data_IF_476654280348
#
_entry.id   IF_476654280348
#
_cell.length_a   1.000
_cell.length_b   1.000
_cell.length_c   1.000
_cell.angle_alpha   90.00
_cell.angle_beta   90.00
_cell.angle_gamma   90.00
#
_symmetry.space_group_name_H-M   'P 1'
#
loop_
_entity.id
_entity.type
_entity.pdbx_description
1 polymer ?
#
# COMPACT_ATOMS: atom_id res chain seq x y z
N UNK A 1 7.87 9.99 32.27
CA UNK A 1 6.78 9.72 32.17
C UNK A 1 6.64 8.19 31.32
N UNK A 2 5.97 7.22 32.49
CA UNK A 2 6.40 5.52 32.25
C UNK A 2 4.93 5.73 31.32
N UNK A 3 5.18 5.81 29.95
CA UNK A 3 4.11 5.30 28.55
C UNK A 3 3.36 3.84 29.25
N UNK A 4 2.47 3.57 29.21
CA UNK A 4 1.52 2.33 29.83
C UNK A 4 1.60 1.40 28.44
N UNK A 5 2.30 0.04 28.62
CA UNK A 5 2.08 -0.77 27.21
C UNK A 5 0.69 -0.53 27.22
N UNK A 6 0.72 -0.56 25.31
CA UNK A 6 -0.93 -0.75 24.58
C UNK A 6 -1.16 -2.24 24.53
N UNK A 7 -2.40 -2.31 24.77
CA UNK A 7 -3.03 -3.97 24.41
C UNK A 7 -3.76 -4.16 23.12
N UNK A 8 -3.59 -5.03 22.28
CA UNK A 8 -3.76 -4.82 21.24
C UNK A 8 -4.68 -7.15 21.14
N UNK A 9 -5.57 -6.90 20.52
CA UNK A 9 -6.52 -8.17 20.68
C UNK A 9 -8.01 -7.81 19.69
N UNK A 10 -8.31 -8.68 19.18
CA UNK A 10 -8.00 -9.85 19.30
C UNK A 10 -7.42 -11.12 18.40
N UNK A 11 -6.64 -10.45 17.85
CA UNK A 11 -6.01 -11.07 16.32
C UNK A 11 -6.87 -12.38 15.67
N UNK A 12 -7.70 -11.94 15.14
CA UNK A 12 -8.80 -12.98 14.41
C UNK A 12 -9.32 -11.88 13.32
N UNK A 13 -10.26 -12.81 12.07
CA UNK A 13 -10.66 -12.53 11.06
C UNK A 13 -11.77 -11.82 11.65
N UNK A 14 -12.32 -10.86 10.99
CA UNK A 14 -13.20 -9.87 11.51
C UNK A 14 -14.89 -10.13 11.17
N UNK A 15 -15.28 -10.74 12.26
CA UNK A 15 -16.76 -10.85 12.27
C UNK A 15 -17.54 -9.58 13.26
N UNK A 16 -18.59 -8.84 12.57
CA UNK A 16 -19.09 -7.83 13.21
C UNK A 16 -19.67 -7.99 14.34
N UNK A 17 -20.48 -8.89 14.58
CA UNK A 17 -21.20 -9.36 15.38
C UNK A 17 -20.20 -9.63 16.88
N UNK A 18 -19.32 -10.31 16.92
CA UNK A 18 -18.49 -11.05 17.57
C UNK A 18 -17.60 -9.44 17.95
N UNK A 19 -17.05 -8.79 17.20
CA UNK A 19 -16.09 -7.69 17.72
C UNK A 19 -17.39 -6.56 18.10
N UNK A 20 -17.86 -6.36 18.19
CA UNK A 20 -18.88 -5.30 18.58
C UNK A 20 -19.31 -5.64 20.45
N UNK A 21 -19.41 -7.09 20.11
CA UNK A 21 -19.56 -7.91 22.11
C UNK A 21 -18.55 -7.70 22.39
N UNK A 22 -17.08 -7.77 21.62
CA UNK A 22 -15.60 -7.63 22.28
C UNK A 22 -15.62 -6.20 22.70
N UNK A 23 -15.58 -5.51 21.64
CA UNK A 23 -15.36 -3.91 21.69
C UNK A 23 -16.39 -3.39 23.32
N UNK A 24 -17.44 -3.60 23.16
CA UNK A 24 -18.31 -3.69 24.53
C UNK A 24 -18.14 -4.06 25.80
N UNK A 25 -17.49 -5.26 25.80
CA UNK A 25 -16.90 -6.00 27.17
C UNK A 25 -15.73 -5.35 27.38
N UNK A 26 -14.58 -4.80 26.23
CA UNK A 26 -13.23 -4.03 26.45
C UNK A 26 -13.10 -2.60 26.50
N UNK A 27 -14.15 -2.15 26.75
CA UNK A 27 -13.85 -0.75 27.17
C UNK A 27 -12.74 0.05 28.36
N UNK A 28 -12.56 0.47 27.34
CA UNK A 28 -11.35 1.37 28.35
C UNK A 28 -9.68 0.62 29.00
N UNK A 29 -10.08 -0.68 28.59
CA UNK A 29 -8.59 -1.64 28.70
C UNK A 29 -8.22 -1.86 26.80
N UNK A 30 -8.88 -1.61 26.11
CA UNK A 30 -8.11 -2.02 24.98
C UNK A 30 -7.82 -0.53 24.00
N UNK A 31 -6.50 -0.63 23.62
CA UNK A 31 -5.60 0.44 23.04
C UNK A 31 -5.83 0.11 21.43
N UNK A 32 -5.96 -1.32 20.50
CA UNK A 32 -6.29 -1.67 19.17
C UNK A 32 -6.76 -2.71 19.49
N UNK A 33 -7.65 -2.60 18.26
CA UNK A 33 -8.35 -3.50 17.79
C UNK A 33 -7.77 -4.16 16.36
N UNK A 34 -7.51 -5.44 16.53
CA UNK A 34 -6.71 -6.44 15.75
C UNK A 34 -7.74 -6.85 15.02
N UNK A 35 -7.24 -7.16 13.60
CA UNK A 35 -8.00 -8.40 12.74
C UNK A 35 -6.86 -8.56 11.70
N UNK A 36 -7.05 -9.89 11.34
CA UNK A 36 -6.53 -10.43 9.77
C UNK A 36 -6.86 -10.32 8.58
N UNK A 37 -6.75 -10.15 7.87
CA UNK A 37 -6.66 -9.86 6.03
C UNK A 37 -5.95 -11.22 5.13
N UNK A 38 -7.01 -11.63 4.34
CA UNK A 38 -6.64 -12.83 3.49
C UNK A 38 -7.66 -12.63 2.65
N UNK A 39 -7.40 -12.17 1.34
CA UNK A 39 -8.76 -11.92 0.90
C UNK A 39 -8.31 -12.50 -0.79
N UNK A 40 -7.24 -13.50 -0.90
CA UNK A 40 -7.38 -13.73 -2.12
C UNK A 40 -7.33 -15.62 -2.02
N UNK A 41 -7.73 -16.03 -0.99
CA UNK A 41 -7.57 -17.51 -0.46
C UNK A 41 -6.38 -17.88 -0.67
N UNK A 42 -6.70 -19.35 -0.45
CA UNK A 42 -5.68 -20.75 -0.27
C UNK A 42 -4.52 -20.06 -1.46
N UNK A 43 -3.20 -20.17 -1.06
CA UNK A 43 -1.92 -20.17 -1.57
C UNK A 43 -1.92 -21.16 -2.98
N UNK A 44 -2.42 -22.45 -2.78
CA UNK A 44 -2.77 -23.63 -3.65
C UNK A 44 -3.90 -23.37 -4.75
N UNK A 45 -4.28 -22.19 -4.70
CA UNK A 45 -5.58 -21.99 -5.89
C UNK A 45 -4.88 -21.72 -6.79
N UNK A 46 -5.13 -22.47 -8.02
CA UNK A 46 -4.42 -22.36 -9.57
C UNK A 46 -5.01 -21.07 -10.47
N UNK A 47 -6.23 -20.45 -9.74
CA UNK A 47 -6.37 -18.91 -9.96
C UNK A 47 -5.71 -17.82 -9.70
N UNK A 48 -4.68 -17.63 -8.46
CA UNK A 48 -4.77 -17.43 -7.74
C UNK A 48 -3.99 -15.87 -8.68
N UNK A 49 -3.64 -15.63 -9.40
CA UNK A 49 -2.94 -14.91 -10.77
C UNK A 49 -4.14 -13.90 -11.51
N UNK A 50 -5.50 -14.30 -11.47
CA UNK A 50 -6.11 -13.62 -12.06
C UNK A 50 -7.17 -13.20 -10.81
N UNK A 51 -7.14 -13.93 -9.73
CA UNK A 51 -7.60 -13.21 -8.40
C UNK A 51 -6.90 -11.66 -8.14
N UNK A 52 -5.72 -11.39 -7.96
CA UNK A 52 -5.21 -10.49 -8.09
C UNK A 52 -4.88 -9.58 -8.55
N UNK A 53 -5.63 -10.10 -10.04
CA UNK A 53 -5.42 -9.27 -11.72
C UNK A 53 -7.09 -8.60 -11.36
N UNK A 54 -8.05 -9.00 -10.71
CA UNK A 54 -9.67 -8.49 -10.82
C UNK A 54 -9.76 -8.06 -9.33
N UNK A 55 -10.03 -6.91 -10.03
CA UNK A 55 -10.95 -5.30 -9.12
C UNK A 55 -11.73 -5.73 -8.44
N UNK A 56 -12.74 -6.73 -8.73
CA UNK A 56 -13.37 -6.73 -7.58
C UNK A 56 -13.22 -7.94 -6.37
N UNK A 57 -12.27 -8.84 -6.64
CA UNK A 57 -11.83 -9.62 -5.31
C UNK A 57 -10.85 -8.44 -4.83
N UNK A 58 -10.06 -7.59 -5.53
CA UNK A 58 -8.96 -6.54 -4.53
C UNK A 58 -10.15 -6.21 -3.73
N UNK A 59 -11.11 -5.16 -4.21
CA UNK A 59 -12.68 -4.62 -3.82
C UNK A 59 -12.95 -5.24 -2.15
N UNK A 60 -12.97 -6.69 -2.17
CA UNK A 60 -13.38 -7.54 -1.06
C UNK A 60 -12.24 -7.29 0.21
N UNK A 61 -11.32 -6.87 -0.44
CA UNK A 61 -10.23 -6.33 0.92
C UNK A 61 -10.19 -5.44 2.00
N UNK A 62 -11.08 -4.63 0.93
CA UNK A 62 -12.18 -2.86 1.67
C UNK A 62 -12.74 -3.26 2.60
N UNK A 63 -13.56 -4.14 2.84
CA UNK A 63 -15.12 -4.49 3.24
C UNK A 63 -14.56 -4.81 4.89
N UNK A 64 -13.51 -5.72 5.36
CA UNK A 64 -13.08 -5.74 6.40
C UNK A 64 -12.44 -4.46 7.65
N UNK A 65 -11.78 -3.68 6.44
CA UNK A 65 -11.56 -2.44 6.67
C UNK A 65 -12.29 -1.54 6.92
N UNK A 66 -13.28 -1.32 6.66
CA UNK A 66 -14.27 -0.40 6.12
C UNK A 66 -15.46 -0.62 7.50
N UNK A 67 -15.89 -2.19 7.60
CA UNK A 67 -16.14 -2.49 8.78
C UNK A 67 -16.07 -2.33 10.08
N UNK A 68 -14.17 -2.98 10.15
CA UNK A 68 -13.87 -1.92 11.36
C UNK A 68 -14.17 -0.70 12.14
N UNK A 69 -13.57 0.24 10.99
CA UNK A 69 -13.49 1.70 10.79
C UNK A 69 -14.95 2.10 11.47
N UNK A 70 -15.92 1.39 10.55
CA UNK A 70 -17.15 2.31 11.25
C UNK A 70 -17.52 1.57 12.87
N UNK A 71 -17.44 0.45 13.19
CA UNK A 71 -17.88 -0.17 14.29
C UNK A 71 -16.69 0.41 15.34
N UNK A 72 -15.49 0.79 15.24
CA UNK A 72 -15.03 1.87 16.19
C UNK A 72 -15.62 2.92 16.34
N UNK A 73 -16.32 3.45 15.26
CA UNK A 73 -17.03 4.85 15.32
C UNK A 73 -18.02 4.80 15.74
N UNK A 74 -18.84 3.92 15.76
CA UNK A 74 -20.03 3.21 16.35
C UNK A 74 -20.42 3.12 17.65
N UNK A 75 -19.24 2.58 18.12
CA UNK A 75 -18.83 2.23 19.42
C UNK A 75 -18.25 2.65 20.59
N UNK A 76 -18.22 4.67 19.57
CA UNK A 76 -17.28 5.13 20.53
C UNK A 76 -16.02 4.75 20.92
N UNK A 77 -15.25 3.63 21.13
CA UNK A 77 -13.84 3.39 21.91
C UNK A 77 -12.61 4.66 21.58
N UNK A 78 -12.27 4.38 22.22
CA UNK A 78 -10.79 5.40 21.81
C UNK A 78 -9.75 3.99 21.21
N UNK A 79 -9.64 2.82 21.33
CA UNK A 79 -9.54 1.77 20.57
C UNK A 79 -9.26 1.93 18.78
N UNK A 80 -7.72 2.02 18.24
CA UNK A 80 -7.89 2.01 16.99
C UNK A 80 -7.83 0.75 15.80
N UNK A 81 -8.08 0.85 14.69
CA UNK A 81 -7.89 0.05 13.97
C UNK A 81 -6.66 -0.38 13.55
N UNK A 82 -6.21 -1.85 13.31
CA UNK A 82 -5.00 -2.43 12.84
C UNK A 82 -5.19 -3.68 11.96
N UNK A 83 -4.29 -4.51 11.04
CA UNK A 83 -4.45 -5.18 10.44
C UNK A 83 -2.97 -5.96 10.86
N UNK A 84 -3.01 -6.91 11.49
CA UNK A 84 -1.71 -7.10 12.68
C UNK A 84 -1.25 -8.28 11.70
N UNK A 85 -2.30 -9.03 10.93
CA UNK A 85 -1.53 -10.01 9.97
C UNK A 85 -2.12 -9.75 8.51
N UNK A 86 -1.45 -9.97 7.76
CA UNK A 86 -1.80 -10.40 6.45
C UNK A 86 -1.03 -10.25 5.01
N UNK A 87 -1.38 -11.39 4.38
CA UNK A 87 -0.18 -12.40 3.36
C UNK A 87 -1.01 -12.37 2.43
N UNK A 88 -2.03 -11.87 1.98
CA UNK A 88 -3.26 -11.78 0.94
C UNK A 88 -3.99 -13.25 0.47
N UNK A 89 -3.04 -13.96 0.52
CA UNK A 89 -3.05 -15.67 0.28
C UNK A 89 -2.53 -16.86 1.42
N UNK A 90 -3.57 -17.06 2.29
CA UNK A 90 -3.24 -18.42 3.24
C UNK A 90 -2.27 -18.88 2.97
N UNK A 91 -2.12 -20.01 3.39
CA UNK A 91 -1.60 -21.30 3.43
C UNK A 91 0.20 -20.77 2.91
N UNK A 92 0.96 -19.55 3.91
CA UNK A 92 2.08 -19.50 2.65
C UNK A 92 2.34 -19.10 1.23
N UNK A 93 1.31 -18.69 0.85
CA UNK A 93 1.39 -18.06 -0.32
C UNK A 93 1.48 -19.47 -1.23
N UNK A 94 2.62 -18.84 -2.69
CA UNK A 94 2.66 -19.56 -3.56
C UNK A 94 4.14 -19.32 -4.86
N UNK A 95 4.63 -20.22 -4.83
CA UNK A 95 6.18 -20.23 -5.48
C UNK A 95 5.80 -19.42 -7.01
N UNK A 96 6.37 -18.86 -7.54
CA UNK A 96 5.72 -18.00 -8.63
C UNK A 96 4.68 -17.12 -9.13
N UNK A 97 4.00 -17.17 -8.30
CA UNK A 97 2.91 -16.12 -7.57
C UNK A 97 3.22 -14.75 -6.74
N UNK A 98 2.65 -15.42 -5.09
CA UNK A 98 3.62 -13.96 -4.10
C UNK A 98 4.43 -14.17 -3.75
N UNK A 99 5.67 -14.43 -4.33
CA UNK A 99 6.86 -13.75 -4.39
C UNK A 99 7.47 -13.94 -5.59
N UNK A 100 6.55 -13.24 -6.20
CA UNK A 100 6.94 -12.11 -7.92
C UNK A 100 6.47 -11.12 -8.01
N UNK A 101 6.62 -10.12 -8.92
CA UNK A 101 5.90 -9.12 -8.91
C UNK A 101 4.53 -8.82 -9.10
N UNK A 102 3.61 -9.90 -9.66
CA UNK A 102 2.65 -9.70 -9.82
C UNK A 102 1.67 -9.42 -8.14
N UNK A 103 2.40 -9.88 -7.32
CA UNK A 103 1.93 -9.65 -6.01
C UNK A 103 1.68 -8.39 -5.35
N UNK A 104 3.08 -7.49 -5.89
CA UNK A 104 3.07 -6.27 -5.46
C UNK A 104 1.34 -5.38 -5.75
N UNK A 105 1.20 -5.92 -6.71
CA UNK A 105 -0.45 -5.12 -7.26
C UNK A 105 -1.28 -5.52 -6.17
N UNK A 106 -1.77 -6.57 -5.63
CA UNK A 106 -2.63 -6.36 -4.70
C UNK A 106 -1.64 -5.89 -2.90
N UNK A 107 -0.58 -6.11 -2.92
CA UNK A 107 0.22 -5.58 -1.87
C UNK A 107 -0.42 -4.21 -1.46
N UNK A 108 0.25 -3.02 -2.68
CA UNK A 108 0.06 -1.58 -2.52
C UNK A 108 -0.75 -1.48 -2.75
N UNK A 109 -2.01 -2.01 -2.96
CA UNK A 109 -3.61 -1.61 -3.34
C UNK A 109 -3.91 -1.66 -1.78
N UNK A 110 -3.88 -3.21 -1.23
CA UNK A 110 -4.50 -3.39 0.01
C UNK A 110 -3.58 -2.27 1.39
N UNK A 111 -2.40 -1.77 1.10
CA UNK A 111 -2.06 -0.43 1.86
C UNK A 111 -2.63 0.59 1.68
N UNK A 112 -2.93 0.86 0.71
CA UNK A 112 -3.87 2.24 -0.13
C UNK A 112 -5.20 2.08 0.76
N UNK A 113 -5.77 0.88 0.71
CA UNK A 113 -7.34 0.58 0.94
C UNK A 113 -7.06 0.87 2.27
N UNK A 114 -6.26 0.53 3.39
CA UNK A 114 -6.14 0.52 5.00
C UNK A 114 -6.11 1.80 5.14
N UNK A 115 -5.24 2.18 4.90
CA UNK A 115 -4.73 3.68 5.26
C UNK A 115 -6.07 4.80 4.89
N UNK A 116 -7.06 4.52 3.46
CA UNK A 116 -8.27 5.01 2.94
C UNK A 116 -9.31 5.34 4.15
N UNK A 117 -9.26 3.76 4.98
CA UNK A 117 -10.10 2.67 5.91
C UNK A 117 -9.45 3.13 7.31
N UNK A 118 -8.65 4.17 7.67
CA UNK A 118 -7.96 4.74 8.94
C UNK A 118 -7.60 3.28 9.87
N UNK A 119 -6.71 2.36 9.18
CA UNK A 119 -6.19 1.35 9.74
C UNK A 119 -4.75 2.14 9.97
N UNK A 120 -4.34 1.95 10.99
CA UNK A 120 -3.10 2.66 11.92
C UNK A 120 -1.80 2.25 11.55
N UNK A 121 -1.99 0.66 11.19
CA UNK A 121 -0.76 -0.19 11.07
C UNK A 121 -1.43 -1.06 10.39
N UNK A 122 -0.43 -1.87 9.22
CA UNK A 122 -0.53 -3.02 8.95
C UNK A 122 1.10 -3.89 8.57
N UNK A 123 0.44 -4.77 9.16
CA UNK A 123 1.45 -6.28 10.11
C UNK A 123 1.64 -7.07 8.55
N UNK A 124 2.70 -6.84 7.38
CA UNK A 124 2.67 -8.01 6.52
C UNK A 124 3.07 -9.34 6.60
N UNK A 125 2.40 -10.13 6.99
CA UNK A 125 2.97 -11.71 6.78
C UNK A 125 3.84 -12.22 5.50
N UNK A 126 5.27 -12.25 5.68
CA UNK A 126 5.55 -12.09 6.50
C UNK A 126 6.73 -11.22 6.25
N UNK A 127 8.30 -10.65 7.48
CA UNK A 127 9.36 -10.15 6.64
C UNK A 127 10.04 -11.34 6.01
N UNK A 128 10.41 -12.82 6.90
CA UNK A 128 10.79 -13.83 6.42
C UNK A 128 9.50 -15.06 6.46
N UNK A 129 9.68 -16.04 5.64
CA UNK A 129 9.22 -16.86 5.78
C UNK A 129 7.96 -17.60 5.11
N UNK A 130 7.49 -18.69 4.29
CA UNK A 130 6.53 -18.63 3.27
C UNK A 130 6.72 -18.18 2.18
N UNK A 131 5.90 -18.18 0.79
CA UNK A 131 6.41 -17.86 -0.20
C UNK A 131 5.42 -15.96 -0.47
N UNK A 132 4.92 -15.71 0.42
CA UNK A 132 4.42 -14.40 0.65
C UNK A 132 5.35 -13.46 1.49
N UNK A 133 6.74 -14.21 1.20
CA UNK A 133 7.63 -13.41 2.34
C UNK A 133 8.11 -12.29 1.56
N UNK A 134 8.49 -11.51 2.23
CA UNK A 134 9.31 -9.85 1.36
C UNK A 134 10.96 -10.37 1.56
N UNK A 135 11.40 -10.96 1.83
CA UNK A 135 12.46 -11.82 1.76
C UNK A 135 12.53 -13.06 1.61
N UNK A 136 13.43 -13.34 0.56
CA UNK A 136 13.96 -14.53 -0.31
C UNK A 136 13.98 -15.78 1.23
N UNK A 137 13.39 -16.77 1.47
CA UNK A 137 13.65 -17.62 3.14
C UNK A 137 14.99 -18.27 2.76
N UNK A 138 15.58 -18.57 1.76
CA UNK A 138 16.86 -19.28 1.75
C UNK A 138 17.95 -18.42 1.55
N UNK A 139 17.88 -17.27 0.67
CA UNK A 139 18.62 -16.18 0.07
C UNK A 139 18.93 -14.78 1.13
N UNK A 140 17.92 -14.66 1.43
CA UNK A 140 17.28 -13.60 2.13
C UNK A 140 17.55 -12.27 1.17
N UNK A 141 17.45 -12.42 -0.19
CA UNK A 141 16.97 -11.42 -1.19
C UNK A 141 15.89 -11.12 -1.40
N UNK A 142 15.57 -9.67 -0.98
CA UNK A 142 14.49 -8.93 -1.41
C UNK A 142 13.29 -9.76 -2.36
N UNK A 143 12.26 -9.77 -2.41
CA UNK A 143 11.50 -10.36 -3.14
C UNK A 143 10.70 -8.94 -4.14
N UNK A 144 10.03 -9.35 -4.95
CA UNK A 144 9.36 -7.53 -5.61
C UNK A 144 8.57 -6.71 -4.32
N UNK A 145 7.89 -7.50 -3.77
CA UNK A 145 7.34 -6.64 -2.67
C UNK A 145 7.75 -5.83 -2.01
N UNK A 146 9.41 -5.93 -1.54
CA UNK A 146 10.31 -5.27 -0.47
C UNK A 146 10.72 -3.96 -1.30
N UNK A 147 10.95 -3.81 -2.44
CA UNK A 147 10.62 -2.97 -3.09
C UNK A 147 9.48 -1.59 -3.38
N UNK A 148 8.48 -2.41 -3.65
CA UNK A 148 7.37 -1.50 -3.26
C UNK A 148 7.15 -1.07 -2.11
N UNK A 149 6.90 -2.18 -1.11
CA UNK A 149 7.01 -1.35 -0.04
C UNK A 149 7.67 -0.22 0.85
N UNK A 150 9.42 -0.72 0.24
CA UNK A 150 10.60 0.17 0.58
C UNK A 150 10.49 1.80 -0.16
N UNK A 151 9.33 1.65 -1.20
CA UNK A 151 8.81 3.16 -1.62
C UNK A 151 7.96 4.11 -1.36
N UNK A 152 6.76 2.96 -0.57
CA UNK A 152 5.49 3.26 -0.05
C UNK A 152 6.29 3.68 1.64
N UNK A 153 6.83 3.51 2.03
CA UNK A 153 7.58 3.50 3.81
C UNK A 153 8.62 4.80 3.30
N UNK A 154 9.45 5.44 1.97
CA UNK A 154 9.86 6.44 1.62
C UNK A 154 9.49 7.47 1.68
N UNK A 155 8.33 7.44 0.90
CA UNK A 155 7.77 8.57 0.41
C UNK A 155 6.11 8.87 0.72
N UNK A 156 5.41 7.51 1.25
CA UNK A 156 4.02 7.91 1.74
C UNK A 156 4.08 8.26 3.18
N UNK A 157 3.50 9.99 3.26
CA UNK A 157 3.88 10.18 4.54
C UNK A 157 2.41 9.78 5.50
N UNK A 158 2.15 10.10 6.54
CA UNK A 158 0.92 9.62 7.37
C UNK A 158 -0.49 10.02 7.19
N UNK A 159 -0.35 11.71 6.76
CA UNK A 159 -1.81 12.03 6.42
C UNK A 159 -1.87 11.79 4.77
N UNK A 160 -3.38 11.00 5.29
CA UNK A 160 -3.84 10.20 3.74
C UNK A 160 -4.91 11.49 3.14
N UNK A 161 -4.69 11.47 1.52
CA UNK A 161 -5.80 12.58 1.19
C UNK A 161 -6.77 11.84 0.20
N UNK A 162 -8.01 12.72 0.08
CA UNK A 162 -9.02 11.84 -0.39
C UNK A 162 -8.45 11.86 -2.19
N UNK A 163 -8.96 10.57 -2.97
CA UNK A 163 -8.31 10.34 -3.86
C UNK A 163 -9.39 10.00 -4.94
N UNK A 164 -9.53 10.38 -6.46
CA UNK A 164 -10.45 9.71 -7.15
C UNK A 164 -10.01 10.06 -8.46
N UNK A 165 -10.15 8.68 -9.34
CA UNK A 165 -9.40 8.39 -10.61
C UNK A 165 -10.53 8.34 -11.22
N UNK A 166 -10.77 8.87 -12.18
CA UNK A 166 -11.53 9.23 -13.48
C UNK A 166 -11.68 8.61 -14.42
N UNK A 167 -11.74 7.13 -14.89
CA UNK A 167 -11.70 6.58 -15.88
C UNK A 167 -11.42 4.96 -15.64
N UNK A 168 -10.71 3.78 -16.48
CA UNK A 168 -10.87 2.63 -16.21
C UNK A 168 -10.27 1.71 -14.62
N UNK A 169 -11.52 1.27 -13.85
CA UNK A 169 -11.63 0.94 -12.90
C UNK A 169 -10.03 -0.45 -12.45
N UNK A 170 -9.21 -0.23 -13.49
CA UNK A 170 -7.99 -1.41 -13.45
C UNK A 170 -6.76 -0.37 -13.23
N UNK A 171 -7.32 1.18 -13.12
CA UNK A 171 -6.02 2.14 -12.57
C UNK A 171 -6.85 1.80 -11.36
N UNK A 172 -5.77 1.90 -10.29
CA UNK A 172 -6.18 2.29 -8.46
C UNK A 172 -5.11 3.28 -8.44
N UNK A 173 -5.42 4.56 -7.95
CA UNK A 173 -5.23 5.38 -7.11
C UNK A 173 -4.87 6.21 -5.46
N UNK A 174 -3.88 6.46 -4.90
CA UNK A 174 -3.86 6.58 -3.93
C UNK A 174 -3.14 7.80 -3.70
N UNK A 175 -3.42 8.64 -2.73
CA UNK A 175 -2.37 9.80 -1.94
C UNK A 175 -2.23 10.04 -0.51
N UNK A 176 -1.10 10.67 -0.68
CA UNK A 176 -0.93 11.23 0.50
C UNK A 176 0.14 12.47 0.77
N UNK A 177 0.35 13.16 1.69
CA UNK A 177 1.45 14.05 2.04
C UNK A 177 2.58 13.26 2.18
N UNK A 178 3.42 13.96 1.44
CA UNK A 178 4.35 13.63 1.70
C UNK A 178 5.57 13.48 2.72
N UNK A 179 6.15 12.08 3.30
CA UNK A 179 6.63 11.79 4.19
C UNK A 179 7.86 13.07 4.94
N UNK A 180 8.75 13.13 4.00
CA UNK A 180 9.83 13.77 4.28
C UNK A 180 10.18 15.25 3.64
N UNK A 181 8.97 15.75 3.22
CA UNK A 181 9.40 16.92 2.65
C UNK A 181 8.18 17.48 2.10
N UNK A 182 7.21 18.99 2.11
CA UNK A 182 6.05 19.38 1.72
C UNK A 182 5.98 19.31 0.81
N UNK A 183 4.80 18.45 0.37
CA UNK A 183 4.18 18.00 -0.99
C UNK A 183 3.21 16.59 -0.86
N UNK A 184 3.12 16.22 -2.47
CA UNK A 184 1.87 14.92 -2.02
C UNK A 184 2.91 13.92 -3.35
N UNK A 185 2.61 12.98 -2.53
CA UNK A 185 2.86 11.73 -3.00
C UNK A 185 1.32 10.98 -3.48
N UNK A 186 1.61 10.41 -5.10
CA UNK A 186 0.49 10.01 -5.38
C UNK A 186 1.19 8.40 -6.03
N UNK A 187 0.27 7.24 -5.48
CA UNK A 187 0.50 5.84 -6.10
C UNK A 187 -0.44 5.50 -7.16
N UNK A 188 -0.21 5.27 -7.80
CA UNK A 188 -1.04 4.51 -9.44
C UNK A 188 -0.37 3.42 -9.26
N UNK A 189 -1.54 2.61 -9.65
CA UNK A 189 -1.08 0.71 -9.90
C UNK A 189 -2.09 0.31 -11.31
N UNK A 190 -1.31 0.00 -12.30
CA UNK A 190 -2.00 -0.45 -13.64
C UNK A 190 -2.24 -1.85 -13.94
N UNK A 191 -3.76 -2.79 -13.16
CA UNK A 191 -3.61 -4.02 -13.42
C UNK A 191 -4.43 -4.70 -14.91
N UNK A 192 -4.53 -3.28 -16.04
CA UNK A 192 -4.31 -3.53 -17.39
C UNK A 192 -2.85 -4.35 -18.22
N UNK A 193 -3.28 -5.85 -18.61
CA UNK A 193 -1.82 -6.08 -19.23
C UNK A 193 -1.81 -5.55 -20.43
N UNK A 194 -2.56 -4.85 -21.42
CA UNK A 194 -2.57 -4.44 -22.67
C UNK A 194 -2.71 -3.23 -23.10
N UNK A 195 -3.46 -2.05 -21.56
CA UNK A 195 -3.64 -0.52 -21.81
C UNK A 195 -2.60 0.26 -21.36
N UNK A 196 -1.54 1.18 -22.02
CA UNK A 196 -1.06 2.12 -21.11
C UNK A 196 -2.08 3.15 -20.59
N UNK A 197 -2.15 3.80 -19.92
CA UNK A 197 -2.99 5.05 -18.85
C UNK A 197 -2.22 5.98 -19.27
N UNK A 198 -2.85 6.92 -19.56
CA UNK A 198 -2.47 8.66 -19.80
C UNK A 198 -2.98 8.98 -19.00
N UNK A 199 -2.24 9.25 -16.86
CA UNK A 199 -3.26 9.95 -16.58
C UNK A 199 -2.34 11.56 -16.30
N UNK A 200 -3.75 12.36 -16.28
CA UNK A 200 -3.51 13.89 -15.45
C UNK A 200 -3.68 13.95 -14.39
N UNK A 201 -2.73 14.66 -13.87
CA UNK A 201 -3.05 14.71 -12.09
C UNK A 201 -3.44 16.31 -12.46
N UNK A 202 -5.02 16.60 -11.24
CA UNK A 202 -5.46 17.99 -10.84
C UNK A 202 -5.73 17.23 -9.74
N UNK A 203 -4.93 18.84 -8.87
CA UNK A 203 -4.60 18.64 -6.94
C UNK A 203 -5.50 20.07 -6.85
N UNK A 204 -6.37 19.44 -5.30
CA UNK A 204 -7.51 20.38 -5.42
C UNK A 204 -7.56 21.00 -3.89
N UNK A 205 -7.31 22.15 -3.62
CA UNK A 205 -7.52 23.23 -1.77
C UNK A 205 -8.76 23.81 -1.98
N UNK A 206 -9.64 22.52 -1.78
CA UNK A 206 -11.27 23.53 -1.58
C UNK A 206 -11.61 24.39 -2.74
N UNK A 207 -11.91 25.57 -2.65
CA UNK A 207 -12.13 26.71 -3.73
C UNK A 207 -11.38 26.96 -4.44
N UNK A 208 -9.92 27.10 -3.77
CA UNK A 208 -8.79 27.58 -4.11
C UNK A 208 -8.30 27.56 -5.50
N UNK A 209 -9.43 26.64 -6.19
CA UNK A 209 -8.89 26.02 -7.45
C UNK A 209 -7.95 25.05 -8.14
N UNK A 210 -7.42 24.88 -9.19
CA UNK A 210 -6.24 23.66 -9.58
C UNK A 210 -4.91 24.14 -9.36
N UNK A 211 -4.04 23.64 -8.58
CA UNK A 211 -2.80 23.74 -8.30
C UNK A 211 -2.18 23.37 -9.55
N UNK A 212 -1.20 24.32 -9.82
CA UNK A 212 -0.53 23.59 -10.74
C UNK A 212 1.40 23.88 -10.34
N UNK A 213 2.18 22.83 -10.68
CA UNK A 213 3.34 22.54 -10.12
C UNK A 213 4.27 22.10 -11.92
N UNK A 214 5.66 22.57 -11.46
CA UNK A 214 6.37 22.70 -12.51
C UNK A 214 7.21 21.15 -12.72
N UNK A 215 7.45 20.59 -11.80
CA UNK A 215 7.78 19.10 -11.83
C UNK A 215 7.55 18.44 -10.94
N UNK A 216 7.81 17.08 -11.47
CA UNK A 216 7.23 16.05 -10.48
C UNK A 216 8.63 14.53 -10.42
N UNK A 217 8.96 13.88 -9.90
CA UNK A 217 9.74 12.37 -9.48
C UNK A 217 8.95 11.46 -9.77
N UNK A 218 9.24 10.67 -10.66
CA UNK A 218 8.13 9.36 -10.93
C UNK A 218 9.29 7.82 -10.40
N UNK A 219 8.55 7.09 -9.98
CA UNK A 219 9.16 5.63 -9.63
C UNK A 219 8.37 4.66 -10.25
N UNK A 220 8.74 4.37 -11.73
CA UNK A 220 8.21 3.27 -12.40
C UNK A 220 8.64 2.28 -12.05
N UNK A 221 7.90 0.70 -11.31
CA UNK A 221 8.21 -0.15 -10.67
C UNK A 221 7.50 -1.09 -11.86
N UNK A 222 7.96 -1.43 -13.00
CA UNK A 222 7.61 -2.87 -13.85
C UNK A 222 8.39 -4.17 -13.51
N UNK A 223 7.91 -5.52 -13.93
CA UNK A 223 8.49 -6.17 -14.49
C UNK A 223 9.47 -6.46 -14.94
N UNK A 224 10.79 -6.98 -14.99
CA UNK A 224 12.18 -7.71 -16.04
C UNK A 224 11.08 -8.32 -16.93
N UNK A 225 11.26 -7.73 -18.61
CA UNK A 225 10.75 -7.78 -19.80
C UNK A 225 9.27 -8.32 -19.77
N UNK A 226 8.32 -7.30 -18.54
CA UNK A 226 6.51 -7.53 -18.92
C UNK A 226 6.28 -8.60 -18.27
N UNK A 227 7.30 -9.56 -17.99
CA UNK A 227 6.72 -10.90 -17.39
C UNK A 227 6.14 -10.49 -15.55
N UNK A 228 4.67 -10.46 -15.39
CA UNK A 228 4.23 -10.59 -14.09
C UNK A 228 4.97 -11.08 -12.99
N UNK A 229 5.15 -12.77 -13.40
CA UNK A 229 5.89 -13.75 -12.39
C UNK A 229 7.32 -13.57 -12.19
N UNK A 230 8.10 -12.74 -12.62
CA UNK A 230 9.18 -12.15 -12.45
C UNK A 230 9.72 -11.68 -11.22
N UNK A 231 10.65 -12.37 -10.23
CA UNK A 231 11.29 -12.18 -9.32
C UNK A 231 12.10 -10.28 -9.24
N UNK A 232 12.45 -10.27 -10.59
CA UNK A 232 13.17 -8.81 -10.43
C UNK A 232 12.44 -7.73 -11.20
N UNK A 233 12.28 -6.80 -10.21
CA UNK A 233 11.91 -5.48 -10.31
C UNK A 233 12.56 -4.69 -11.12
N UNK A 234 12.46 -3.71 -11.98
CA UNK A 234 13.15 -2.53 -12.49
C UNK A 234 12.02 -1.76 -11.87
N UNK A 235 13.23 -0.17 -11.98
CA UNK A 235 12.76 0.86 -11.41
C UNK A 235 13.19 1.87 -12.61
N UNK A 236 12.34 2.37 -12.98
CA UNK A 236 13.10 3.08 -14.48
C UNK A 236 13.61 2.48 -15.02
N UNK A 237 13.22 1.44 -15.47
CA UNK A 237 13.88 0.31 -16.74
C UNK A 237 15.33 0.32 -16.37
N UNK A 238 15.57 0.01 -14.50
CA UNK A 238 17.01 -0.47 -14.43
C UNK A 238 16.84 -1.22 -13.18
N UNK A 239 17.30 -2.82 -13.92
CA UNK A 239 17.25 -3.90 -12.94
C UNK A 239 17.08 -3.41 -10.56
N UNK A 240 16.58 -3.63 -10.02
CA UNK A 240 17.08 -3.50 -8.26
C UNK A 240 17.34 -5.34 -8.07
N UNK A 241 18.46 -5.24 -7.76
CA UNK A 241 19.10 -6.14 -7.62
C UNK A 241 20.29 -5.93 -6.28
N UNK A 242 20.14 -6.55 -5.53
CA UNK A 242 21.64 -5.96 -4.16
C UNK A 242 22.81 -6.70 -4.63
N UNK A 243 24.07 -6.14 -3.84
CA UNK A 243 25.33 -6.26 -3.85
C UNK A 243 25.48 -7.66 -2.91
N UNK A 244 26.57 -7.96 -3.55
CA UNK A 244 27.53 -9.06 -2.41
C UNK A 244 27.33 -8.89 -0.91
N UNK A 245 26.90 -7.59 -0.60
CA UNK A 245 27.12 -7.50 0.46
C UNK A 245 25.68 -7.14 0.89
N UNK A 246 24.73 -7.24 0.36
CA UNK A 246 22.91 -6.80 0.44
C UNK A 246 22.64 -5.88 0.80
N UNK A 247 23.30 -4.94 0.36
CA UNK A 247 22.55 -3.60 -0.26
C UNK A 247 21.78 -3.50 -1.00
N UNK A 248 20.63 -2.57 -0.70
CA UNK A 248 20.07 -2.20 -1.67
C UNK A 248 20.07 -1.15 -2.30
N UNK A 249 19.83 -1.63 -3.74
CA UNK A 249 20.43 -0.49 -4.89
C UNK A 249 20.12 0.83 -4.55
N UNK A 250 20.31 2.30 -4.77
CA UNK A 250 19.91 3.58 -5.05
C UNK A 250 18.48 3.39 -5.67
N UNK A 251 17.70 3.87 -5.23
CA UNK A 251 16.36 4.42 -5.99
C UNK A 251 16.22 5.63 -6.20
N UNK A 252 16.42 5.76 -7.40
CA UNK A 252 16.42 7.21 -7.66
C UNK A 252 15.65 7.60 -8.67
N UNK A 253 14.46 8.40 -8.34
CA UNK A 253 13.31 8.62 -9.20
C UNK A 253 14.03 9.48 -11.00
N UNK A 254 12.75 9.49 -11.62
CA UNK A 254 13.27 10.50 -13.21
C UNK A 254 12.49 11.57 -12.87
N UNK A 255 12.77 12.81 -12.99
CA UNK A 255 12.15 13.64 -12.97
C UNK A 255 11.28 14.29 -14.48
N UNK A 256 10.11 14.60 -14.26
CA UNK A 256 9.39 14.89 -15.21
C UNK A 256 8.17 16.47 -14.72
N UNK A 257 8.01 17.00 -16.50
CA UNK A 257 7.27 18.06 -16.14
C UNK A 257 6.40 18.14 -15.79
N UNK A 258 5.68 18.78 -14.93
CA UNK A 258 4.28 18.39 -14.15
C UNK A 258 3.11 18.30 -14.70
N UNK A 259 3.11 19.31 -16.11
CA UNK A 259 2.44 19.56 -16.88
C UNK A 259 2.05 18.25 -18.07
N UNK A 260 3.04 17.63 -18.11
CA UNK A 260 3.17 15.74 -19.07
C UNK A 260 2.16 14.95 -17.81
N UNK A 261 1.30 14.17 -19.11
CA UNK A 261 0.45 13.28 -18.05
C UNK A 261 1.36 12.20 -17.57
N UNK A 262 1.28 11.87 -16.30
CA UNK A 262 1.64 10.83 -15.84
C UNK A 262 1.85 9.06 -16.92
N UNK A 263 2.67 8.54 -17.56
CA UNK A 263 2.25 7.51 -18.19
C UNK A 263 2.82 5.68 -17.83
N UNK A 264 1.13 5.20 -17.39
CA UNK A 264 1.57 4.36 -16.81
C UNK A 264 1.34 2.73 -16.79
N UNK A 265 2.46 1.94 -17.33
CA UNK A 265 2.45 1.23 -18.55
C UNK A 265 1.20 -0.24 -17.68
N UNK A 266 1.33 -1.11 -19.08
CA UNK A 266 0.47 -2.32 -18.66
C UNK A 266 1.23 -2.81 -17.65
N UNK A 267 0.02 -3.26 -16.63
CA UNK A 267 0.87 -4.11 -15.34
C UNK A 267 2.53 -3.83 -14.45
N UNK A 268 2.09 -2.33 -14.09
CA UNK A 268 2.84 -1.24 -13.79
C UNK A 268 2.77 -0.79 -12.66
N UNK A 269 3.39 0.30 -11.68
CA UNK A 269 2.97 0.26 -10.34
C UNK A 269 3.85 1.80 -10.76
N UNK A 270 3.22 2.97 -10.28
CA UNK A 270 4.02 4.46 -10.40
C UNK A 270 3.73 5.11 -9.25
N UNK A 271 4.92 5.19 -8.58
CA UNK A 271 5.40 6.12 -7.37
C UNK A 271 5.18 7.63 -7.90
N UNK A 272 4.55 8.76 -7.77
CA UNK A 272 4.83 10.06 -8.72
C UNK A 272 4.90 10.86 -7.15
N UNK A 273 5.68 11.58 -6.78
CA UNK A 273 5.97 12.19 -5.92
C UNK A 273 6.51 14.06 -6.45
N UNK A 274 5.47 15.22 -5.60
CA UNK A 274 5.28 16.47 -6.29
C UNK A 274 5.83 17.10 -5.00
N UNK A 275 7.33 17.68 -5.02
CA UNK A 275 7.76 18.36 -3.90
C UNK A 275 7.50 19.72 -3.51
N UNK A 276 8.25 20.50 -2.80
CA UNK A 276 8.16 21.71 -2.96
C UNK A 276 6.62 22.35 -2.95
N UNK A 277 5.89 21.69 -2.46
CA UNK A 277 4.14 22.10 -2.63
C UNK A 277 3.80 22.19 -1.71
N UNK A 278 3.31 23.55 -0.68
CA UNK A 278 2.53 23.04 0.26
C UNK A 278 1.00 23.31 0.48
N UNK A 279 0.55 22.12 0.27
CA UNK A 279 -0.90 22.10 0.63
C UNK A 279 -1.30 22.29 2.29
N UNK A 280 -2.33 22.95 2.60
CA UNK A 280 -2.51 23.79 4.43
C UNK A 280 -2.85 22.01 4.43
N UNK A 281 -3.48 21.18 4.44
CA UNK A 281 -3.75 19.03 4.83
C UNK A 281 -1.97 18.82 4.88
N UNK A 282 -1.02 19.21 4.17
CA UNK A 282 0.18 18.72 4.48
C UNK A 282 1.39 19.89 4.88
N UNK A 283 1.05 21.13 5.38
CA UNK A 283 2.06 21.74 5.99
C UNK A 283 2.16 21.78 7.44
N UNK A 284 0.93 20.65 8.08
CA UNK A 284 1.62 20.24 9.41
C UNK A 284 3.02 19.80 10.05
N UNK A 285 3.73 20.31 10.40
CA UNK A 285 5.17 20.21 10.67
C UNK A 285 5.14 18.91 12.17
N UNK A 286 6.75 18.37 11.63
CA UNK A 286 7.28 17.64 13.25
C UNK A 286 7.52 16.74 12.54
N UNK A 287 9.07 16.54 12.83
CA UNK A 287 9.73 15.17 13.06
C UNK A 287 9.09 14.86 14.57
N UNK A 288 8.39 13.67 15.04
CA UNK A 288 7.90 13.09 15.89
C UNK A 288 8.97 12.39 16.09
N UNK A 289 10.27 13.01 16.81
CA UNK A 289 11.09 12.14 17.86
C UNK A 289 10.42 11.07 18.39
N UNK A 290 10.54 9.90 18.64
CA UNK A 290 10.22 9.00 18.96
C UNK A 290 9.94 9.40 21.12
#
# INVERSE_FOLDING_TARGET
MIRAPRIMAPENLFERDWFQQYLEQSQGSLSISSQHIYNLGAGSDPDLINKILDTTVLNSGAVPLWNLKNLLEETGTSAVGWVTESGGAYNSGRDGVTNTFVFSFWYLDILGMAAAYDTKLFCRQTLVGGYYSLLDTTTFVPNPDYYGALLWHRLMGKHVLLTRFEGSSKIRAYAHCAKNSPGVVVLLINLDGNTTAEAKLSLFENDDGERLFDFRQEYHLTPLEGNIQSKTVLLNGKPLIVDSSGAIPIMEPVEVIGSRPITVNPHSIVFVHISNFAFKACRSFGVEVL
#
